data_IF_816247808005
#
_entry.id   IF_816247808005
#
_cell.length_a   1.000
_cell.length_b   1.000
_cell.length_c   1.000
_cell.angle_alpha   90.00
_cell.angle_beta   90.00
_cell.angle_gamma   90.00
#
_symmetry.space_group_name_H-M   'P 1'
#
loop_
_entity.id
_entity.type
_entity.pdbx_description
1 polymer ?
#
# COMPACT_ATOMS: atom_id res chain seq x y z
N UNK A 1 24.14 8.06 27.54
CA UNK A 1 24.62 6.58 27.64
C UNK A 1 23.09 6.06 27.19
N UNK A 2 22.33 5.59 26.19
CA UNK A 2 21.10 5.29 26.22
C UNK A 2 21.28 3.97 26.54
N UNK A 3 20.71 3.27 27.65
CA UNK A 3 20.96 1.51 27.56
C UNK A 3 19.43 1.32 26.05
N UNK A 4 20.30 1.07 25.32
CA UNK A 4 19.40 -0.01 24.37
C UNK A 4 19.10 -1.22 25.55
N UNK A 5 17.65 -1.15 25.79
CA UNK A 5 16.95 -2.20 26.57
C UNK A 5 17.04 -3.10 25.44
N UNK A 6 17.67 -4.26 25.05
CA UNK A 6 17.05 -5.31 23.88
C UNK A 6 15.52 -5.84 24.72
N UNK A 7 15.25 -5.47 23.72
CA UNK A 7 13.56 -6.45 23.99
C UNK A 7 13.45 -7.85 23.23
N UNK A 8 14.27 -8.45 24.21
CA UNK A 8 14.27 -9.89 23.73
C UNK A 8 12.78 -10.02 23.50
N UNK A 9 12.20 -11.06 22.86
CA UNK A 9 11.54 -11.55 22.84
C UNK A 9 11.54 -12.63 23.73
N UNK A 10 10.18 -12.86 24.96
CA UNK A 10 10.45 -13.98 25.33
C UNK A 10 10.58 -15.16 25.20
N UNK A 11 11.29 -16.02 25.83
CA UNK A 11 11.33 -17.62 24.93
C UNK A 11 9.94 -18.51 24.99
N UNK A 12 9.51 -18.10 25.72
CA UNK A 12 7.92 -18.45 26.38
C UNK A 12 6.72 -18.06 25.19
N UNK A 13 7.09 -17.67 24.53
CA UNK A 13 6.01 -16.58 23.29
C UNK A 13 6.31 -17.61 21.97
N UNK A 14 5.37 -18.21 21.39
CA UNK A 14 5.57 -19.12 20.63
C UNK A 14 5.16 -17.52 19.38
N UNK A 15 6.46 -16.92 19.11
CA UNK A 15 6.68 -16.35 17.99
C UNK A 15 6.60 -17.20 16.54
N UNK A 16 5.99 -16.97 15.47
CA UNK A 16 6.29 -17.09 13.97
C UNK A 16 8.34 -17.11 13.95
N UNK A 17 8.46 -18.45 12.85
CA UNK A 17 10.18 -18.46 13.14
C UNK A 17 10.78 -17.72 11.99
N UNK A 18 9.79 -17.32 10.88
CA UNK A 18 10.18 -16.47 9.68
C UNK A 18 9.96 -14.56 10.29
N UNK A 19 9.50 -14.81 12.00
CA UNK A 19 9.80 -13.22 12.52
C UNK A 19 10.44 -13.37 13.11
N UNK A 20 11.33 -14.28 13.59
CA UNK A 20 13.14 -14.05 14.79
C UNK A 20 13.79 -13.17 13.63
N UNK A 21 14.24 -12.17 14.95
CA UNK A 21 15.25 -11.72 13.80
C UNK A 21 14.87 -10.41 13.26
N UNK A 22 13.77 -10.76 12.91
CA UNK A 22 13.33 -8.91 11.93
C UNK A 22 13.07 -7.91 13.30
N UNK A 23 13.83 -6.86 12.85
CA UNK A 23 13.17 -5.30 12.70
C UNK A 23 11.63 -4.95 12.39
N UNK A 24 11.43 -4.42 13.76
CA UNK A 24 10.01 -3.62 13.20
C UNK A 24 9.74 -2.51 11.99
N UNK A 25 9.55 -2.63 11.02
CA UNK A 25 9.09 -1.67 9.88
C UNK A 25 9.04 -0.57 11.12
N UNK A 26 10.04 0.81 10.12
CA UNK A 26 9.27 1.80 10.45
C UNK A 26 10.26 2.76 10.00
N UNK A 27 10.17 4.09 9.38
CA UNK A 27 11.21 5.00 9.30
C UNK A 27 11.93 5.84 10.53
N UNK A 28 13.18 6.16 10.36
CA UNK A 28 13.38 7.19 11.77
C UNK A 28 12.77 8.12 11.69
N UNK A 29 12.45 8.17 13.18
CA UNK A 29 12.08 10.06 13.32
C UNK A 29 13.25 10.47 13.73
N UNK A 30 12.97 11.46 12.59
CA UNK A 30 14.61 12.26 12.87
C UNK A 30 14.02 13.99 13.46
N UNK A 31 14.90 14.74 14.24
CA UNK A 31 14.66 16.37 14.87
C UNK A 31 15.74 16.48 13.99
N UNK A 32 15.39 17.55 12.75
CA UNK A 32 15.96 17.90 11.84
C UNK A 32 15.37 18.90 11.53
N UNK A 33 16.06 19.91 11.13
CA UNK A 33 15.58 21.35 10.23
C UNK A 33 14.91 20.94 8.81
N UNK A 34 15.06 20.06 8.37
CA UNK A 34 14.72 19.33 6.38
C UNK A 34 14.21 17.71 6.98
N UNK A 35 13.62 17.48 7.01
CA UNK A 35 12.87 15.80 7.15
C UNK A 35 12.62 15.54 5.60
N UNK A 36 12.98 14.25 5.22
CA UNK A 36 12.69 13.95 3.44
C UNK A 36 12.74 12.57 3.57
N UNK A 37 12.97 12.19 4.97
CA UNK A 37 12.81 9.96 4.88
C UNK A 37 11.82 10.09 5.02
N UNK A 38 10.78 10.76 4.82
CA UNK A 38 9.26 10.03 4.61
C UNK A 38 8.59 10.85 3.94
N UNK A 39 6.74 10.17 3.42
CA UNK A 39 6.70 11.32 2.41
C UNK A 39 4.97 11.81 2.98
N UNK A 40 5.56 12.93 3.66
CA UNK A 40 4.60 13.90 4.45
C UNK A 40 4.51 15.24 3.81
N UNK A 41 2.83 15.85 3.74
CA UNK A 41 2.42 16.65 3.35
C UNK A 41 3.40 17.94 4.12
N UNK A 42 4.14 19.18 3.64
CA UNK A 42 4.21 19.90 4.30
C UNK A 42 3.85 21.45 4.84
N UNK A 43 2.99 20.95 3.96
CA UNK A 43 1.99 22.17 4.28
C UNK A 43 0.46 21.70 5.44
N UNK A 44 0.00 22.90 6.23
CA UNK A 44 -0.37 22.46 7.24
C UNK A 44 -2.16 22.87 6.79
N UNK A 45 -2.95 21.65 7.14
CA UNK A 45 -4.31 22.03 6.55
C UNK A 45 -4.58 24.00 6.46
N UNK A 46 -5.78 24.39 6.01
CA UNK A 46 -6.20 25.46 5.92
C UNK A 46 -7.11 25.64 7.22
N UNK A 47 -7.15 26.66 7.75
CA UNK A 47 -7.60 27.17 8.88
C UNK A 47 -9.32 26.61 8.84
N UNK A 48 -10.22 26.69 7.73
CA UNK A 48 -11.34 26.72 7.54
C UNK A 48 -11.15 25.06 7.44
N UNK A 49 -10.64 24.50 7.33
CA UNK A 49 -10.95 22.55 7.14
C UNK A 49 -10.65 22.50 8.47
N UNK A 50 -9.70 23.03 8.98
CA UNK A 50 -9.49 22.54 11.07
C UNK A 50 -10.68 22.88 11.93
N UNK A 51 -11.37 23.84 11.37
CA UNK A 51 -12.32 24.66 11.85
C UNK A 51 -13.91 23.09 11.64
N UNK A 52 -13.99 22.95 9.92
CA UNK A 52 -14.63 22.01 9.90
C UNK A 52 -14.54 20.52 10.51
N UNK A 53 -13.46 20.39 11.03
CA UNK A 53 -12.99 19.02 11.09
C UNK A 53 -13.37 19.15 12.81
N UNK A 54 -13.01 20.11 13.49
CA UNK A 54 -13.38 20.21 14.56
C UNK A 54 -15.15 20.26 15.19
N UNK A 55 -15.95 21.38 14.15
CA UNK A 55 -17.11 21.02 13.94
C UNK A 55 -17.73 19.67 14.11
N UNK A 56 -17.35 19.50 12.95
CA UNK A 56 -17.63 17.32 12.93
C UNK A 56 -17.34 16.54 13.94
N UNK A 57 -16.41 16.69 14.65
CA UNK A 57 -16.23 15.98 15.63
C UNK A 57 -17.10 15.91 17.06
N UNK A 58 -17.18 17.41 17.33
CA UNK A 58 -18.41 17.55 18.46
C UNK A 58 -19.53 17.11 18.45
N UNK A 59 -20.14 17.52 16.78
CA UNK A 59 -21.55 16.70 16.21
C UNK A 59 -21.41 15.16 16.42
N UNK A 60 -20.41 14.25 16.38
CA UNK A 60 -20.57 13.19 16.38
C UNK A 60 -20.48 11.98 17.73
N UNK A 61 -19.54 13.21 18.50
CA UNK A 61 -18.53 12.92 20.09
C UNK A 61 -20.09 11.98 20.92
N UNK A 62 -20.98 12.25 21.11
CA UNK A 62 -22.21 11.51 21.84
C UNK A 62 -22.25 10.78 21.14
N UNK A 63 -21.66 10.16 19.95
CA UNK A 63 -22.46 8.85 19.14
C UNK A 63 -21.34 7.98 19.19
N UNK A 64 -19.69 8.58 19.53
CA UNK A 64 -18.71 7.13 19.72
C UNK A 64 -18.58 5.86 20.76
N UNK A 65 -19.70 6.36 21.08
CA UNK A 65 -19.79 4.92 22.17
C UNK A 65 -20.27 3.79 20.87
N UNK A 66 -20.89 3.73 20.10
CA UNK A 66 -21.63 3.15 19.48
C UNK A 66 -20.72 2.97 17.82
N UNK A 67 -21.08 1.65 17.50
CA UNK A 67 -20.28 1.29 16.17
C UNK A 67 -20.64 1.82 15.05
N UNK A 68 -19.47 2.58 14.17
CA UNK A 68 -19.82 3.38 13.19
C UNK A 68 -20.74 2.52 11.93
N UNK A 69 -20.77 3.42 11.11
CA UNK A 69 -21.24 2.75 9.51
C UNK A 69 -20.44 1.85 8.98
N UNK A 70 -20.62 0.75 8.87
CA UNK A 70 -19.82 -0.51 8.19
C UNK A 70 -19.49 -0.44 6.87
N UNK A 71 -20.39 0.48 6.06
CA UNK A 71 -19.89 -0.31 4.98
C UNK A 71 -19.45 1.36 4.18
N UNK A 72 -19.36 2.76 5.06
CA UNK A 72 -18.97 3.79 4.80
C UNK A 72 -19.59 4.85 3.69
N UNK A 73 -20.77 4.85 3.76
CA UNK A 73 -21.54 5.25 3.03
C UNK A 73 -20.97 6.81 2.09
N UNK A 74 -20.99 7.15 3.45
CA UNK A 74 -21.19 8.89 2.85
C UNK A 74 -19.81 9.05 2.32
N UNK A 75 -18.65 8.41 2.85
CA UNK A 75 -17.05 8.54 2.66
C UNK A 75 -17.38 8.09 0.93
N UNK A 76 -17.69 6.97 0.92
CA UNK A 76 -17.50 6.62 -0.49
C UNK A 76 -18.26 7.04 -1.55
N UNK A 77 -19.49 8.00 -1.36
CA UNK A 77 -20.22 8.80 -1.68
C UNK A 77 -19.55 9.99 -2.06
N UNK A 78 -18.25 10.54 -1.44
CA UNK A 78 -17.89 11.58 -1.33
C UNK A 78 -16.31 11.45 -1.99
N UNK A 79 -15.86 10.52 -1.99
CA UNK A 79 -14.86 9.81 -2.90
C UNK A 79 -15.38 9.84 -4.34
N UNK A 80 -16.67 8.97 -4.88
CA UNK A 80 -17.12 9.28 -5.86
C UNK A 80 -16.87 10.57 -6.72
N UNK A 81 -17.46 11.45 -5.62
CA UNK A 81 -17.80 13.45 -6.23
C UNK A 81 -16.43 13.77 -6.26
N UNK A 82 -15.09 13.64 -5.52
CA UNK A 82 -13.93 14.06 -5.80
C UNK A 82 -13.17 13.44 -7.06
N UNK A 83 -13.19 12.20 -7.12
CA UNK A 83 -12.68 11.60 -8.01
C UNK A 83 -13.40 11.80 -9.76
N UNK A 84 -14.66 11.88 -9.70
CA UNK A 84 -15.20 12.54 -10.89
C UNK A 84 -14.51 13.68 -10.97
N UNK A 85 -14.36 14.77 -9.89
CA UNK A 85 -13.76 16.14 -10.30
C UNK A 85 -12.64 16.15 -10.52
N UNK A 86 -11.27 15.27 -10.12
CA UNK A 86 -10.07 15.27 -10.10
C UNK A 86 -9.58 14.69 -11.80
N UNK A 87 -10.28 13.48 -11.75
CA UNK A 87 -9.69 12.47 -13.21
C UNK A 87 -10.97 12.61 -13.91
N UNK A 88 -11.89 13.31 -13.95
CA UNK A 88 -13.07 13.26 -14.68
C UNK A 88 -13.38 11.45 -14.96
N UNK A 89 -13.10 10.57 -13.83
CA UNK A 89 -13.58 8.93 -13.98
C UNK A 89 -15.05 9.15 -12.99
N UNK A 90 -16.05 8.61 -13.26
CA UNK A 90 -16.89 8.47 -12.84
C UNK A 90 -16.96 6.61 -12.27
N UNK A 91 -17.18 7.04 -10.69
CA UNK A 91 -17.39 5.54 -10.54
C UNK A 91 -18.16 5.18 -9.65
N UNK A 92 -18.83 4.45 -9.61
CA UNK A 92 -20.39 3.79 -8.24
C UNK A 92 -19.70 3.66 -7.12
N UNK A 93 -20.69 3.92 -6.21
CA UNK A 93 -20.20 3.62 -4.74
C UNK A 93 -19.73 2.33 -4.15
N UNK A 94 -19.93 1.14 -5.24
CA UNK A 94 -19.69 -0.05 -5.15
C UNK A 94 -18.10 -0.45 -5.59
N UNK A 95 -18.12 0.80 -6.48
CA UNK A 95 -16.13 0.52 -6.91
C UNK A 95 -15.25 0.81 -5.89
N UNK A 96 -15.98 1.33 -4.76
CA UNK A 96 -14.96 2.33 -3.69
C UNK A 96 -15.43 1.63 -2.37
N UNK A 97 -13.77 1.44 -2.07
CA UNK A 97 -13.68 1.13 -0.49
C UNK A 97 -12.60 1.90 0.53
N UNK A 98 -13.38 1.84 1.67
CA UNK A 98 -12.29 3.19 2.64
C UNK A 98 -11.91 2.46 4.23
N UNK A 99 -10.37 2.51 4.15
CA UNK A 99 -9.75 1.64 5.58
C UNK A 99 -9.06 2.71 5.65
N UNK A 100 -7.85 2.24 6.58
CA UNK A 100 -6.90 2.97 7.38
C UNK A 100 -5.93 3.41 6.32
N UNK A 101 -6.03 4.13 5.55
CA UNK A 101 -4.71 4.26 4.42
C UNK A 101 -4.70 3.13 3.76
N UNK A 102 -3.57 3.13 2.83
CA UNK A 102 -3.16 2.10 1.65
C UNK A 102 -2.81 0.88 2.46
N UNK A 103 -2.07 1.57 3.34
CA UNK A 103 -1.62 -0.32 4.07
C UNK A 103 -2.50 -1.06 4.63
N UNK A 104 -3.88 -0.93 4.93
CA UNK A 104 -4.67 -1.50 5.27
C UNK A 104 -5.32 -2.17 4.47
N UNK A 105 -5.48 -1.63 3.14
CA UNK A 105 -6.03 -1.89 1.50
C UNK A 105 -4.78 -3.32 1.13
N UNK A 106 -4.25 -2.94 0.54
CA UNK A 106 -2.96 -3.66 0.39
C UNK A 106 -2.64 -4.83 1.08
N UNK A 107 -2.97 -4.70 2.73
CA UNK A 107 -3.09 -5.98 3.67
C UNK A 107 -4.43 -6.72 2.71
N UNK A 108 -5.33 -6.20 3.03
CA UNK A 108 -6.82 -7.23 2.90
C UNK A 108 -6.84 -7.45 1.20
N UNK A 109 -5.98 -6.81 0.25
CA UNK A 109 -5.73 -7.35 -1.05
C UNK A 109 -4.67 -8.88 -0.97
N UNK A 110 -3.61 -8.83 -0.24
CA UNK A 110 -2.49 -9.73 -0.08
C UNK A 110 -3.71 -11.27 0.69
N UNK A 111 -4.07 -10.80 1.76
CA UNK A 111 -5.44 -11.76 2.92
C UNK A 111 -6.01 -12.34 1.39
N UNK A 112 -6.79 -11.70 0.35
CA UNK A 112 -7.67 -12.44 -0.48
C UNK A 112 -7.06 -13.30 -1.34
N UNK A 113 -5.78 -12.56 -2.20
CA UNK A 113 -5.05 -12.91 -3.42
C UNK A 113 -3.55 -14.08 -3.22
N UNK A 114 -3.31 -13.23 -2.28
CA UNK A 114 -2.01 -13.89 -2.04
C UNK A 114 -2.14 -15.51 -1.27
N UNK A 115 -1.23 -15.80 -0.02
CA UNK A 115 -1.11 -16.98 0.41
C UNK A 115 0.13 -18.01 -0.20
N UNK A 116 -0.13 -19.03 1.20
CA UNK A 116 1.30 -20.12 1.05
C UNK A 116 0.82 -20.73 -0.55
N UNK A 117 1.80 -20.87 -1.25
CA UNK A 117 2.63 -21.40 -2.45
C UNK A 117 2.09 -20.43 -3.70
N UNK A 118 1.21 -19.26 -3.54
CA UNK A 118 1.43 -18.22 -3.97
C UNK A 118 2.15 -16.99 -4.37
N UNK A 119 2.32 -16.41 -5.15
CA UNK A 119 3.73 -15.33 -5.50
C UNK A 119 2.91 -14.12 -5.94
N UNK A 120 3.39 -13.29 -5.59
CA UNK A 120 3.05 -11.57 -5.51
C UNK A 120 4.64 -11.01 -6.40
N UNK A 121 4.87 -10.42 -7.37
CA UNK A 121 5.36 -9.54 -8.29
C UNK A 121 5.45 -7.68 -8.10
N UNK A 122 6.51 -7.71 -7.66
CA UNK A 122 6.43 -6.07 -7.61
C UNK A 122 7.96 -5.84 -8.68
N UNK A 123 8.36 -4.16 -8.94
CA UNK A 123 9.38 -3.87 -9.76
C UNK A 123 9.83 -3.09 -8.74
N UNK A 124 11.40 -3.15 -8.48
CA UNK A 124 12.48 -2.55 -7.49
C UNK A 124 12.94 -1.60 -8.16
N UNK A 125 13.63 -0.79 -7.83
CA UNK A 125 13.39 -0.15 -6.52
C UNK A 125 11.81 0.45 -6.50
N UNK A 126 11.01 0.17 -5.35
CA UNK A 126 9.45 0.21 -4.90
C UNK A 126 9.47 0.31 -3.74
N UNK A 127 8.33 0.45 -3.25
CA UNK A 127 7.51 0.93 -1.97
C UNK A 127 7.35 -0.35 -0.58
N UNK A 128 8.98 0.15 0.37
CA UNK A 128 9.17 -1.22 1.42
C UNK A 128 8.08 -2.25 2.20
N UNK A 129 6.84 -1.99 1.71
CA UNK A 129 6.32 -2.33 2.45
C UNK A 129 5.61 -3.33 2.10
N UNK A 130 5.23 -3.65 0.68
CA UNK A 130 4.82 -4.70 -0.19
C UNK A 130 5.69 -5.86 0.45
N UNK A 131 6.73 -6.09 0.61
CA UNK A 131 6.94 -7.51 0.77
C UNK A 131 6.97 -7.64 2.16
N UNK A 132 6.48 -6.71 3.09
CA UNK A 132 5.67 -7.27 4.36
C UNK A 132 4.75 -8.20 4.43
N UNK A 133 3.26 -7.17 3.61
CA UNK A 133 2.67 -7.83 3.39
C UNK A 133 2.51 -9.51 2.88
N UNK A 134 2.93 -9.66 1.86
CA UNK A 134 3.53 -10.62 1.18
C UNK A 134 4.41 -11.61 2.27
N UNK A 135 5.11 -11.64 3.24
CA UNK A 135 5.72 -11.92 4.32
C UNK A 135 4.12 -12.47 5.71
N UNK A 136 3.64 -11.29 5.46
CA UNK A 136 2.45 -11.11 6.72
C UNK A 136 1.27 -12.35 6.24
N UNK A 137 1.50 -12.39 5.25
CA UNK A 137 0.13 -13.25 4.42
C UNK A 137 0.71 -14.69 4.10
N UNK A 138 2.22 -14.95 3.88
CA UNK A 138 3.12 -16.72 3.70
C UNK A 138 3.05 -16.38 1.77
N UNK A 139 2.85 -15.34 1.28
CA UNK A 139 2.86 -14.89 0.02
C UNK A 139 4.42 -14.98 -0.73
N UNK A 140 4.69 -15.45 -1.65
CA UNK A 140 6.08 -15.39 -2.12
C UNK A 140 6.11 -13.74 -2.42
N UNK A 141 7.50 -12.95 -2.15
CA UNK A 141 7.58 -12.00 -2.78
C UNK A 141 8.51 -12.17 -4.12
N UNK A 142 8.20 -11.44 -5.24
CA UNK A 142 9.55 -11.60 -6.20
C UNK A 142 9.25 -10.40 -6.82
N UNK A 143 10.91 -10.02 -7.87
CA UNK A 143 10.75 -8.77 -8.33
C UNK A 143 11.54 -8.99 -9.47
N UNK A 144 11.02 -8.11 -10.79
CA UNK A 144 11.65 -7.31 -11.79
C UNK A 144 12.41 -6.23 -11.26
N UNK A 145 13.45 -5.80 -12.39
CA UNK A 145 14.26 -4.70 -11.83
C UNK A 145 13.66 -3.36 -12.94
N UNK A 146 13.84 -2.28 -12.83
CA UNK A 146 12.93 -0.88 -13.13
C UNK A 146 14.29 -0.77 -14.08
N UNK A 147 14.58 0.13 -15.20
CA UNK A 147 15.53 0.66 -15.94
C UNK A 147 16.35 1.50 -14.97
N UNK A 148 17.53 2.32 -15.50
CA UNK A 148 18.86 2.76 -14.55
C UNK A 148 18.10 4.02 -14.42
N UNK A 149 16.93 4.85 -15.21
CA UNK A 149 16.17 6.16 -15.07
C UNK A 149 14.80 5.54 -14.18
N UNK A 150 14.91 4.69 -13.57
CA UNK A 150 13.99 4.29 -12.87
C UNK A 150 12.44 3.59 -13.47
N UNK A 151 12.43 4.15 -14.97
CA UNK A 151 11.21 3.75 -15.52
C UNK A 151 10.76 1.87 -15.26
N UNK A 152 9.59 1.73 -15.91
CA UNK A 152 9.03 0.42 -15.89
C UNK A 152 9.90 -0.16 -17.19
N UNK A 153 10.88 -1.37 -16.60
CA UNK A 153 11.17 -2.28 -18.27
C UNK A 153 10.01 -3.31 -18.26
N UNK A 154 9.44 -2.87 -18.97
CA UNK A 154 8.19 -3.46 -19.85
C UNK A 154 8.09 -4.70 -20.06
N UNK A 155 9.80 -5.42 -20.96
CA UNK A 155 9.64 -6.53 -21.30
C UNK A 155 10.15 -7.20 -20.31
N UNK A 156 11.33 -6.87 -19.16
CA UNK A 156 11.41 -7.85 -18.00
C UNK A 156 10.36 -7.91 -17.40
N UNK A 157 9.59 -7.08 -16.80
CA UNK A 157 8.01 -7.47 -16.05
C UNK A 157 7.24 -8.45 -16.63
N UNK A 158 7.01 -8.13 -18.08
CA UNK A 158 6.23 -9.40 -19.16
C UNK A 158 7.05 -10.88 -18.51
N UNK A 159 7.87 -10.48 -18.92
CA UNK A 159 8.95 -12.22 -19.38
C UNK A 159 8.48 -13.12 -17.96
N UNK A 160 9.02 -11.95 -16.40
CA UNK A 160 8.51 -12.13 -14.81
C UNK A 160 7.11 -12.42 -14.81
N UNK A 161 6.55 -11.86 -15.40
CA UNK A 161 5.05 -12.16 -15.07
C UNK A 161 4.49 -13.97 -16.09
N UNK A 162 5.33 -14.24 -16.50
CA UNK A 162 5.21 -15.12 -17.49
C UNK A 162 6.10 -16.34 -17.02
N UNK A 163 7.06 -16.37 -16.05
CA UNK A 163 8.39 -17.34 -15.33
C UNK A 163 7.67 -17.63 -14.59
N UNK A 164 6.87 -16.49 -13.33
CA UNK A 164 6.39 -16.96 -12.31
C UNK A 164 5.21 -17.18 -11.78
N UNK A 165 3.91 -16.15 -13.17
CA UNK A 165 2.58 -16.70 -12.57
C UNK A 165 2.02 -15.87 -11.27
N UNK A 166 2.32 -14.84 -11.33
CA UNK A 166 1.90 -14.08 -10.06
C UNK A 166 0.45 -13.96 -9.64
N UNK A 167 -0.11 -14.52 -8.33
CA UNK A 167 -1.26 -14.42 -8.45
C UNK A 167 -1.74 -12.94 -7.62
N UNK A 168 -0.69 -11.78 -7.37
CA UNK A 168 -0.80 -10.37 -7.50
C UNK A 168 0.62 -9.82 -8.01
N UNK A 169 0.19 -8.71 -9.07
CA UNK A 169 1.58 -7.72 -9.74
C UNK A 169 1.12 -6.03 -8.90
N UNK A 170 1.88 -6.09 -8.57
CA UNK A 170 1.70 -4.51 -7.71
C UNK A 170 2.91 -3.71 -8.57
N UNK A 171 1.85 -2.57 -9.25
CA UNK A 171 2.59 -1.45 -10.02
C UNK A 171 2.28 -0.53 -9.74
N UNK A 172 2.89 1.08 -8.88
CA UNK A 172 2.58 1.75 -8.33
C UNK A 172 3.35 2.98 -9.36
N UNK A 173 2.02 4.04 -9.71
CA UNK A 173 2.47 5.20 -10.59
C UNK A 173 1.71 6.64 -9.58
N UNK A 174 2.33 7.38 -9.65
CA UNK A 174 3.83 7.61 -9.49
C UNK A 174 4.26 6.65 -8.88
N UNK A 175 5.54 6.06 -8.93
CA UNK A 175 6.26 4.72 -8.16
C UNK A 175 6.91 5.55 -6.99
N UNK A 176 6.87 4.90 -5.75
CA UNK A 176 7.44 5.47 -4.49
C UNK A 176 8.68 4.19 -4.67
N UNK A 177 10.58 4.92 -4.00
CA UNK A 177 10.29 6.39 -3.75
C UNK A 177 10.43 6.86 -5.11
N UNK A 178 10.87 6.36 -6.19
CA UNK A 178 11.45 7.24 -7.63
C UNK A 178 10.58 7.93 -8.02
N UNK A 179 9.64 8.62 -7.83
CA UNK A 179 8.81 9.19 -8.58
C UNK A 179 8.04 8.96 -9.85
N UNK A 180 8.60 8.15 -10.44
CA UNK A 180 9.01 8.12 -11.67
C UNK A 180 7.22 7.53 -11.97
N UNK A 181 6.56 8.22 -13.30
CA UNK A 181 5.06 7.81 -13.93
C UNK A 181 5.44 6.47 -14.79
N UNK A 182 3.90 5.44 -14.71
CA UNK A 182 3.80 4.23 -15.19
C UNK A 182 3.10 5.05 -16.43
N UNK A 183 3.61 4.62 -17.52
CA UNK A 183 2.54 5.20 -19.03
C UNK A 183 1.64 4.28 -19.25
N UNK A 184 0.33 4.94 -19.50
CA UNK A 184 -0.38 4.12 -19.98
C UNK A 184 -0.49 2.91 -20.97
N UNK A 185 0.22 3.23 -22.09
CA UNK A 185 0.96 1.88 -22.98
C UNK A 185 1.83 0.76 -22.20
N UNK A 186 2.29 1.03 -21.34
CA UNK A 186 3.13 0.15 -20.62
C UNK A 186 2.04 -0.83 -19.88
N UNK A 187 1.31 -0.06 -19.35
CA UNK A 187 0.06 -1.13 -18.05
C UNK A 187 -0.36 -1.52 -19.01
N UNK A 188 -1.02 -0.72 -20.20
CA UNK A 188 -1.73 -1.60 -21.00
C UNK A 188 -1.25 -3.01 -21.40
N UNK A 189 0.27 -3.28 -21.60
CA UNK A 189 0.97 -4.41 -22.22
C UNK A 189 0.90 -5.58 -20.98
N UNK A 190 1.34 -4.99 -19.87
CA UNK A 190 1.53 -5.28 -18.56
C UNK A 190 0.17 -5.99 -18.11
N UNK A 191 -0.66 -5.31 -18.39
CA UNK A 191 -2.47 -6.15 -18.25
C UNK A 191 -2.63 -7.18 -19.42
N UNK A 192 -2.16 -7.02 -20.52
CA UNK A 192 -2.48 -8.19 -21.39
C UNK A 192 -1.75 -9.16 -21.15
N UNK A 193 -0.66 -9.61 -20.67
CA UNK A 193 0.40 -10.53 -20.23
C UNK A 193 -0.30 -11.18 -19.22
N UNK A 194 -0.55 -10.29 -17.60
CA UNK A 194 -1.21 -10.77 -17.05
C UNK A 194 -2.74 -11.63 -17.24
N UNK A 195 -3.16 -11.04 -17.86
CA UNK A 195 -4.37 -12.13 -18.35
C UNK A 195 -4.25 -12.77 -18.94
N UNK A 196 -3.53 -13.63 -19.70
CA UNK A 196 -2.64 -14.82 -20.53
C UNK A 196 -2.63 -15.54 -19.29
N UNK A 197 -1.41 -14.95 -18.75
CA UNK A 197 -1.20 -15.87 -17.52
C UNK A 197 -1.70 -16.87 -16.76
N UNK A 198 -1.37 -17.77 -16.60
CA UNK A 198 -2.45 -18.97 -16.01
C UNK A 198 -1.84 -18.69 -14.57
N UNK A 199 -2.62 -18.47 -13.63
CA UNK A 199 -1.99 -17.96 -12.15
C UNK A 199 -1.39 -19.45 -11.48
N UNK A 200 0.06 -19.68 -11.13
CA UNK A 200 0.33 -20.15 -10.16
C UNK A 200 -0.03 -20.85 -8.36
N UNK A 201 -1.68 -22.10 -8.98
CA UNK A 201 -1.41 -22.57 -7.49
C UNK A 201 -2.68 -22.50 -6.87
#
# INVERSE_FOLDING_TARGET
MSETSSNAIPAYLPLRNDLIGEEPYGAPQLDVPVCLNVNENPYAPEPAVVETIAQRVKEIAPTLNRYPDREHIELRKAFSTYLERESGVKLSVDQLWGANGSNEIMLQLFQAFGGPGRIALGCDPTYSMYPEYARDTFTTWKLAHRNADFTLDVDATIKAIEDVKPAVIVLTSPNNPTGTPLKPEDLKRVLEAARTAEVAG
#
